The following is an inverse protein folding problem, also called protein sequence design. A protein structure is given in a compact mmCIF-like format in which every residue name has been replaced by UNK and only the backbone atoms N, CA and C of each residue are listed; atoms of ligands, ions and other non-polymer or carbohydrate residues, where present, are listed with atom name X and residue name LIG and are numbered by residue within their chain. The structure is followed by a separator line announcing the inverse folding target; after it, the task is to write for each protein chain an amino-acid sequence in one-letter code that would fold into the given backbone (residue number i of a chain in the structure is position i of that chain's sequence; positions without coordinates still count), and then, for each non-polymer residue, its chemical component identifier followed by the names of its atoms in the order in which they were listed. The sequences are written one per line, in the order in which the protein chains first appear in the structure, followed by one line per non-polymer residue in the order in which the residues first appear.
data_IF_493194145611
#
_entry.id   IF_493194145611
#
_cell.length_a   1.000
_cell.length_b   1.000
_cell.length_c   1.000
_cell.angle_alpha   90.00
_cell.angle_beta   90.00
_cell.angle_gamma   90.00
#
_symmetry.space_group_name_H-M   'P 1'
#
loop_
_entity.id
_entity.type
_entity.pdbx_description
1 polymer ?
#
# COMPACT_ATOMS: atom_id res chain seq x y z
N UNK A 1 1.25 -12.86 -21.78
CA UNK A 1 2.58 -13.74 -20.70
C UNK A 1 3.36 -12.32 -20.27
N UNK A 2 4.41 -11.54 -20.78
CA UNK A 2 4.76 -10.69 -20.21
C UNK A 2 3.91 -9.49 -19.47
N UNK A 3 2.76 -8.86 -20.03
CA UNK A 3 1.64 -8.17 -19.34
C UNK A 3 1.30 -8.35 -17.80
N UNK A 4 0.58 -9.97 -18.09
CA UNK A 4 0.56 -10.26 -16.84
C UNK A 4 1.26 -9.96 -15.52
N UNK A 5 2.87 -10.99 -16.44
CA UNK A 5 3.34 -10.75 -14.88
C UNK A 5 3.65 -9.44 -14.45
N UNK A 6 3.49 -8.91 -15.23
CA UNK A 6 4.06 -7.34 -14.87
C UNK A 6 3.08 -6.97 -13.90
N UNK A 7 1.43 -6.86 -14.14
CA UNK A 7 0.61 -6.56 -13.22
C UNK A 7 0.39 -7.52 -12.01
N UNK A 8 0.96 -8.30 -11.88
CA UNK A 8 0.74 -9.41 -10.63
C UNK A 8 2.24 -9.15 -10.01
N UNK A 9 3.20 -8.33 -10.59
CA UNK A 9 4.66 -7.79 -9.61
C UNK A 9 3.96 -6.62 -9.20
N UNK A 10 2.89 -5.55 -9.78
CA UNK A 10 2.33 -4.77 -9.47
C UNK A 10 1.77 -4.64 -8.53
N UNK A 11 0.72 -5.70 -8.82
CA UNK A 11 -0.25 -6.01 -7.69
C UNK A 11 0.36 -6.49 -6.16
N UNK A 12 1.32 -7.69 -6.06
CA UNK A 12 2.39 -7.48 -5.17
C UNK A 12 3.00 -6.97 -4.18
N UNK A 13 3.41 -6.02 -5.37
CA UNK A 13 4.03 -4.53 -5.08
C UNK A 13 3.40 -3.99 -3.92
N UNK A 14 2.04 -3.51 -4.74
CA UNK A 14 1.27 -2.37 -4.14
C UNK A 14 0.16 -2.92 -2.77
N UNK A 15 0.46 -4.14 -2.71
CA UNK A 15 -0.92 -4.85 -1.86
C UNK A 15 -0.86 -5.80 -0.85
N UNK A 16 0.52 -6.49 -1.44
CA UNK A 16 0.76 -7.84 -0.37
C UNK A 16 2.19 -7.68 0.10
N UNK A 17 3.23 -6.56 -0.43
CA UNK A 17 4.40 -6.40 -0.03
C UNK A 17 4.53 -5.77 1.08
N UNK A 18 4.95 -6.66 2.14
CA UNK A 18 4.80 -5.79 3.85
C UNK A 18 6.00 -5.01 4.06
N UNK A 19 5.94 -3.87 4.69
CA UNK A 19 7.00 -2.99 4.79
C UNK A 19 7.20 -2.75 6.74
N UNK A 20 8.03 -3.25 6.84
CA UNK A 20 8.25 -2.47 8.54
C UNK A 20 8.42 -1.42 8.47
N UNK A 21 8.82 -0.34 7.68
CA UNK A 21 9.35 1.13 8.13
C UNK A 21 7.77 1.59 7.82
N UNK A 22 7.03 1.17 7.37
CA UNK A 22 5.67 1.34 6.94
C UNK A 22 4.71 0.85 8.35
N UNK A 23 4.96 -0.06 9.44
CA UNK A 23 4.93 -0.73 10.69
C UNK A 23 3.85 -1.68 9.67
N UNK A 24 4.33 -2.58 9.06
CA UNK A 24 3.96 -3.91 8.87
C UNK A 24 2.86 -3.22 7.97
N UNK A 25 2.74 -2.88 7.26
CA UNK A 25 1.21 -2.13 6.45
C UNK A 25 2.28 -2.35 5.03
N UNK A 26 0.93 -2.83 3.92
CA UNK A 26 1.69 -2.70 2.36
C UNK A 26 1.71 -1.12 2.12
N UNK A 27 1.53 -0.60 0.69
CA UNK A 27 1.35 0.81 0.47
C UNK A 27 0.06 1.55 0.22
N UNK A 28 -0.73 0.35 -0.20
CA UNK A 28 -2.21 0.97 -0.44
C UNK A 28 -2.45 0.73 1.07
N UNK A 29 -2.24 0.11 1.92
CA UNK A 29 -2.67 0.52 3.45
C UNK A 29 -2.11 1.85 4.18
N UNK A 30 -1.12 1.61 4.05
CA UNK A 30 -0.29 2.88 4.31
C UNK A 30 -1.09 4.41 3.88
N UNK A 31 -1.49 3.92 2.57
CA UNK A 31 -1.81 5.52 1.89
C UNK A 31 -3.75 5.32 2.76
N UNK A 32 -4.10 4.84 3.03
CA UNK A 32 -5.63 4.45 3.27
C UNK A 32 -5.21 5.11 4.67
N UNK A 33 -4.18 4.56 5.95
CA UNK A 33 -4.24 5.12 7.33
C UNK A 33 -3.84 6.35 7.20
N UNK A 34 -3.28 6.60 5.94
CA UNK A 34 -1.97 8.13 6.43
C UNK A 34 -3.62 9.16 5.95
N UNK A 35 -4.36 9.22 4.92
CA UNK A 35 -5.31 9.86 4.53
C UNK A 35 -6.38 9.66 6.00
N UNK A 36 -6.99 8.96 6.50
CA UNK A 36 -7.92 8.44 7.08
C UNK A 36 -7.33 9.00 8.34
N UNK A 37 -6.26 9.22 8.72
CA UNK A 37 -5.43 9.91 10.08
C UNK A 37 -5.93 11.56 9.79
N UNK A 38 -5.16 11.84 8.83
CA UNK A 38 -4.74 13.35 8.38
C UNK A 38 -6.93 13.79 8.56
N UNK A 39 -8.20 12.98 8.18
CA UNK A 39 -9.00 13.38 7.95
C UNK A 39 -10.03 12.96 9.34
N UNK A 40 -9.45 12.42 9.98
CA UNK A 40 -10.03 12.35 11.73
C UNK A 40 -9.18 12.88 12.66
N UNK A 41 -7.97 13.52 12.61
CA UNK A 41 -7.29 14.61 13.55
C UNK A 41 -7.67 16.18 12.71
N UNK A 42 -8.81 16.84 12.69
CA UNK A 42 -8.45 18.39 12.15
C UNK A 42 -7.44 19.41 12.82
N UNK A 43 -6.53 19.33 12.00
CA UNK A 43 -5.59 20.57 12.04
C UNK A 43 -6.08 21.47 12.62
#
# INVERSE_FOLDING_TARGET
MLKNALEEYIHYYNNERIKLKLNGLSLVQYRVQTISTTIKCPI
#
